data_IF_167588883646
#
_entry.id   IF_167588883646
#
_cell.length_a   1.000
_cell.length_b   1.000
_cell.length_c   1.000
_cell.angle_alpha   90.00
_cell.angle_beta   90.00
_cell.angle_gamma   90.00
#
_symmetry.space_group_name_H-M   'P 1'
#
loop_
_entity.id
_entity.type
_entity.pdbx_description
1 polymer ?
#
# COMPACT_ATOMS: atom_id res chain seq x y z
N UNK A 1 26.59 13.81 14.31
CA UNK A 1 25.44 13.10 13.81
C UNK A 1 25.03 13.68 12.86
N UNK A 2 24.39 12.82 11.76
CA UNK A 2 24.55 13.02 10.44
C UNK A 2 23.06 11.93 10.04
N UNK A 3 22.37 12.56 9.02
CA UNK A 3 21.18 11.57 8.82
C UNK A 3 21.80 10.28 7.82
N UNK A 4 21.04 9.41 8.23
CA UNK A 4 21.46 7.95 7.18
C UNK A 4 20.20 7.26 6.74
N UNK A 5 20.07 6.78 5.91
CA UNK A 5 19.19 6.23 5.22
C UNK A 5 18.94 4.78 4.60
N UNK A 6 18.86 3.74 5.06
CA UNK A 6 19.11 2.40 5.11
C UNK A 6 17.84 1.92 4.77
N UNK A 7 17.84 1.24 3.40
CA UNK A 7 16.34 0.55 2.51
C UNK A 7 16.05 -0.40 1.79
N UNK A 8 15.26 -0.75 1.36
CA UNK A 8 15.28 -1.50 0.01
C UNK A 8 13.77 -1.25 -0.54
N UNK A 9 13.81 -1.17 -1.66
CA UNK A 9 12.24 -0.48 -2.28
C UNK A 9 12.12 -1.42 -3.90
N UNK A 10 10.96 -1.62 -4.42
CA UNK A 10 10.49 -1.90 -5.40
C UNK A 10 11.31 -1.66 -6.41
N UNK A 11 12.03 -0.64 -6.97
CA UNK A 11 13.48 -0.83 -7.73
C UNK A 11 14.50 -1.27 -7.34
N UNK A 12 15.08 -2.08 -6.27
CA UNK A 12 16.35 -2.34 -5.73
C UNK A 12 16.33 -4.01 -5.54
N UNK A 13 14.64 -4.34 -4.68
CA UNK A 13 14.49 -5.54 -4.52
C UNK A 13 13.20 -5.88 -5.50
N UNK A 14 12.88 -7.47 -6.11
CA UNK A 14 12.01 -8.31 -6.52
C UNK A 14 10.80 -8.34 -5.23
N UNK A 15 9.61 -8.19 -5.93
CA UNK A 15 8.39 -8.53 -4.65
C UNK A 15 8.43 -9.40 -4.01
N UNK A 16 8.93 -10.44 -4.23
CA UNK A 16 9.03 -11.75 -3.51
C UNK A 16 9.62 -11.13 -2.17
N UNK A 17 10.99 -10.68 -2.30
CA UNK A 17 11.91 -10.20 -0.89
C UNK A 17 10.98 -9.31 -0.18
N UNK A 18 10.80 -8.05 -0.64
CA UNK A 18 9.90 -7.00 -0.17
C UNK A 18 8.62 -7.67 0.43
N UNK A 19 8.18 -8.84 0.14
CA UNK A 19 7.03 -9.41 1.09
C UNK A 19 7.83 -10.44 2.20
N UNK A 20 8.56 -10.70 1.95
CA UNK A 20 9.22 -11.71 3.25
C UNK A 20 9.78 -10.72 4.22
N UNK A 21 10.17 -9.64 3.31
CA UNK A 21 10.82 -8.34 4.39
C UNK A 21 9.76 -7.83 5.04
N UNK A 22 8.79 -8.04 4.89
CA UNK A 22 7.71 -6.72 5.66
C UNK A 22 7.87 -6.89 7.07
N UNK A 23 7.43 -5.45 7.71
CA UNK A 23 7.48 -5.36 8.99
C UNK A 23 5.96 -5.03 9.36
N UNK A 24 5.76 -5.69 10.07
CA UNK A 24 4.29 -5.60 11.27
C UNK A 24 4.56 -4.22 12.29
N UNK A 25 3.52 -4.04 12.76
CA UNK A 25 3.41 -2.75 13.28
C UNK A 25 4.57 -3.41 14.93
N UNK A 26 4.50 -4.45 15.10
CA UNK A 26 4.89 -5.04 16.95
C UNK A 26 6.83 -5.17 16.31
N UNK A 27 7.01 -5.98 14.83
CA UNK A 27 8.05 -5.29 14.08
C UNK A 27 9.42 -3.97 14.02
N UNK A 28 7.65 -3.28 13.48
CA UNK A 28 8.08 -1.99 14.02
C UNK A 28 8.75 -1.20 14.66
N UNK A 29 7.87 -1.82 15.90
CA UNK A 29 8.22 -0.73 17.16
C UNK A 29 9.62 -1.13 17.85
N UNK A 30 9.68 -2.68 17.62
CA UNK A 30 10.94 -3.22 18.40
C UNK A 30 12.15 -2.81 17.59
N UNK A 31 11.76 -2.60 16.29
CA UNK A 31 13.18 -2.20 15.02
C UNK A 31 13.46 -0.36 15.69
N UNK A 32 12.95 0.10 16.22
CA UNK A 32 12.77 1.88 16.33
C UNK A 32 13.55 1.53 17.78
N UNK A 33 13.10 0.63 18.79
CA UNK A 33 13.75 0.84 20.00
C UNK A 33 15.15 -0.60 20.16
N UNK A 34 15.28 -1.48 19.07
CA UNK A 34 16.36 -1.74 19.26
C UNK A 34 17.39 -0.20 18.39
N UNK A 35 17.22 0.18 17.47
CA UNK A 35 18.13 1.49 16.90
C UNK A 35 18.23 2.16 17.70
N UNK A 36 17.38 2.85 18.51
CA UNK A 36 18.04 3.91 19.66
C UNK A 36 18.86 3.38 20.78
N UNK A 37 18.61 2.11 21.08
CA UNK A 37 19.71 1.10 22.03
C UNK A 37 21.16 0.91 21.81
N UNK A 38 20.84 1.22 20.35
CA UNK A 38 22.43 0.93 19.60
C UNK A 38 23.14 2.14 19.88
N UNK A 39 24.26 2.21 20.06
CA UNK A 39 25.10 3.30 20.14
C UNK A 39 25.32 3.93 19.51
N UNK A 40 25.82 4.01 17.85
CA UNK A 40 25.07 5.10 16.71
C UNK A 40 24.35 5.87 16.94
N UNK A 41 23.41 5.96 17.00
CA UNK A 41 21.55 6.28 16.43
C UNK A 41 21.16 6.80 17.88
N UNK A 42 20.83 7.90 17.57
CA UNK A 42 19.85 9.46 18.60
C UNK A 42 18.62 9.53 18.32
N UNK A 43 18.06 9.24 16.84
CA UNK A 43 16.83 9.80 16.39
C UNK A 43 16.77 8.44 15.29
N UNK A 44 15.44 7.45 15.55
CA UNK A 44 14.85 6.56 14.19
C UNK A 44 13.49 6.89 13.88
N UNK A 45 13.64 6.75 12.51
CA UNK A 45 11.72 6.47 12.18
C UNK A 45 11.91 5.50 10.72
N UNK A 46 10.67 4.64 10.79
CA UNK A 46 10.77 3.39 10.06
C UNK A 46 9.26 3.52 8.92
N UNK A 47 10.14 3.87 7.48
CA UNK A 47 8.64 4.07 6.70
C UNK A 47 8.95 2.45 6.20
N UNK A 48 7.93 1.98 6.10
CA UNK A 48 7.66 0.82 5.62
C UNK A 48 5.78 0.09 4.91
N UNK A 49 6.04 0.29 3.48
CA UNK A 49 4.63 0.32 2.47
C UNK A 49 4.76 -1.04 2.12
N UNK A 50 3.72 -1.28 1.43
CA UNK A 50 4.17 -2.82 -0.01
C UNK A 50 5.39 -2.62 -0.61
N UNK A 51 5.71 -1.64 -1.01
CA UNK A 51 6.52 -1.34 -2.22
C UNK A 51 7.96 -0.46 -1.52
N UNK A 52 8.59 -0.43 -0.05
CA UNK A 52 9.35 0.48 0.64
C UNK A 52 9.89 -0.47 2.40
N UNK A 53 11.12 -0.47 2.16
CA UNK A 53 10.90 -0.53 3.82
C UNK A 53 12.36 0.42 4.06
N UNK A 54 12.40 1.84 4.75
CA UNK A 54 13.32 2.33 4.65
C UNK A 54 13.55 2.80 6.11
N UNK A 55 14.52 2.83 6.95
CA UNK A 55 14.84 3.08 8.13
C UNK A 55 16.01 4.08 8.33
N UNK A 56 14.94 5.20 8.13
CA UNK A 56 15.61 6.45 8.70
C UNK A 56 16.85 6.72 10.37
N UNK A 57 17.99 7.35 10.47
CA UNK A 57 18.10 7.28 11.40
C UNK A 57 19.37 8.53 11.44
N UNK A 58 19.06 9.18 12.83
CA UNK A 58 20.03 10.19 13.03
C UNK A 58 21.21 9.93 13.52
N UNK A 59 22.46 9.52 13.09
CA UNK A 59 24.14 8.47 13.60
C UNK A 59 25.28 9.37 13.26
N UNK A 60 26.14 9.22 14.81
CA UNK A 60 26.72 9.41 14.60
C UNK A 60 28.39 8.99 13.77
N UNK A 61 28.19 8.23 13.05
CA UNK A 61 29.36 7.83 12.49
C UNK A 61 28.70 7.01 11.24
N UNK A 62 29.09 7.29 9.55
CA UNK A 62 28.48 6.98 8.63
C UNK A 62 28.31 4.89 8.60
N UNK A 63 30.06 4.78 8.59
CA UNK A 63 30.23 3.20 8.44
C UNK A 63 29.75 2.17 9.75
N UNK A 64 29.63 2.85 10.64
CA UNK A 64 29.25 1.79 12.09
C UNK A 64 27.47 2.19 11.60
N UNK A 65 26.94 2.92 11.16
CA UNK A 65 25.42 3.35 11.68
C UNK A 65 24.84 2.22 10.42
N UNK A 66 25.70 2.21 8.91
CA UNK A 66 25.57 1.33 8.03
C UNK A 66 25.44 -0.07 8.02
N UNK A 67 25.98 -0.21 8.88
CA UNK A 67 26.32 -1.81 9.42
C UNK A 67 25.01 -2.31 10.52
N UNK A 68 25.11 -1.34 11.28
CA UNK A 68 24.32 -1.56 12.44
C UNK A 68 22.70 -1.54 11.71
N UNK A 69 22.53 -0.78 11.28
CA UNK A 69 21.16 -0.36 10.30
C UNK A 69 20.81 -1.50 9.58
N UNK A 70 21.35 -2.06 8.78
CA UNK A 70 21.71 -2.97 8.03
C UNK A 70 20.96 -4.63 8.55
N UNK A 71 22.14 -4.86 9.73
CA UNK A 71 21.96 -5.84 10.76
C UNK A 71 20.50 -6.29 11.50
N UNK A 72 20.05 -4.49 11.94
CA UNK A 72 18.67 -4.52 12.33
C UNK A 72 17.99 -4.69 11.63
N UNK A 73 17.77 -4.34 10.42
CA UNK A 73 16.89 -4.91 9.38
C UNK A 73 16.71 -6.00 8.78
N UNK A 74 17.87 -6.59 9.14
CA UNK A 74 17.87 -8.11 8.28
C UNK A 74 17.24 -9.08 9.66
N UNK A 75 17.40 -8.82 10.71
CA UNK A 75 17.18 -9.23 12.09
C UNK A 75 15.18 -9.22 12.23
N UNK A 76 14.87 -8.03 11.93
CA UNK A 76 13.41 -7.56 12.34
C UNK A 76 12.49 -7.87 11.15
N UNK A 77 12.87 -7.74 9.88
CA UNK A 77 12.38 -8.77 8.46
C UNK A 77 12.69 -10.15 8.75
N UNK A 78 13.38 -10.85 9.27
CA UNK A 78 13.94 -12.33 9.37
C UNK A 78 14.35 -12.95 8.02
N UNK A 79 14.84 -11.92 7.19
CA UNK A 79 15.32 -11.94 6.23
C UNK A 79 17.39 -12.26 6.40
N UNK A 80 18.04 -12.69 5.98
CA UNK A 80 19.36 -13.22 6.19
C UNK A 80 19.81 -11.84 5.79
N UNK A 81 20.88 -11.22 6.02
CA UNK A 81 21.92 -10.01 6.02
C UNK A 81 22.45 -10.40 5.08
N UNK A 82 23.14 -11.19 4.73
CA UNK A 82 23.55 -11.53 3.41
C UNK A 82 22.35 -11.75 1.94
N UNK A 83 21.16 -12.16 2.10
CA UNK A 83 20.18 -11.79 1.14
C UNK A 83 19.72 -10.08 0.94
N UNK A 84 19.52 -9.82 1.77
CA UNK A 84 19.38 -8.47 1.74
C UNK A 84 20.11 -7.47 0.85
N UNK A 85 21.54 -7.62 1.91
CA UNK A 85 22.41 -6.65 1.46
C UNK A 85 22.77 -6.48 -0.30
N UNK A 86 22.52 -7.30 -1.50
CA UNK A 86 22.36 -6.66 -2.62
C UNK A 86 21.24 -5.77 -2.86
N UNK A 87 20.28 -5.94 -2.14
CA UNK A 87 19.07 -4.80 -2.25
C UNK A 87 18.83 -3.84 -1.63
N UNK A 88 19.79 -3.49 -0.65
CA UNK A 88 20.21 -2.68 0.22
C UNK A 88 20.51 -1.01 -0.30
N UNK A 89 20.24 -0.39 -0.23
CA UNK A 89 20.61 1.45 -0.95
C UNK A 89 20.86 2.14 0.41
N UNK A 90 21.51 2.47 0.19
CA UNK A 90 22.12 3.58 1.31
C UNK A 90 22.02 5.06 0.72
N UNK A 91 21.61 6.00 1.46
CA UNK A 91 21.07 7.61 1.36
C UNK A 91 22.37 8.31 2.46
N UNK A 92 22.96 9.10 2.54
CA UNK A 92 23.52 10.00 3.69
C UNK A 92 23.37 11.54 3.20
N UNK A 93 23.40 12.28 4.30
CA UNK A 93 23.03 13.40 4.52
C UNK A 93 21.91 14.02 3.76
N UNK A 94 22.32 15.10 3.03
CA UNK A 94 22.07 15.62 1.94
C UNK A 94 21.02 14.80 0.35
N UNK A 95 21.85 13.54 -0.02
CA UNK A 95 21.14 12.27 -0.40
C UNK A 95 19.98 11.98 0.17
N UNK A 96 19.67 11.85 1.77
CA UNK A 96 18.52 11.43 2.36
C UNK A 96 17.63 11.97 2.52
N UNK A 97 18.22 13.40 2.59
CA UNK A 97 16.51 14.75 2.34
C UNK A 97 16.44 14.20 1.18
N UNK A 98 16.88 14.44 -0.12
CA UNK A 98 16.56 14.62 -1.70
C UNK A 98 15.65 12.91 -1.54
N UNK A 99 16.18 11.95 -1.04
CA UNK A 99 15.52 10.82 -1.28
C UNK A 99 13.87 11.20 -0.82
N UNK A 100 13.68 11.15 0.51
CA UNK A 100 13.01 11.18 1.07
C UNK A 100 12.04 11.98 0.32
N UNK A 101 12.42 13.46 0.49
CA UNK A 101 11.25 14.66 -0.83
C UNK A 101 11.24 14.26 -2.32
N UNK A 102 11.98 13.51 -2.61
CA UNK A 102 11.51 12.84 -4.06
C UNK A 102 10.50 11.39 -3.52
N UNK A 103 10.17 10.30 -2.49
CA UNK A 103 9.62 9.71 -2.16
C UNK A 103 8.09 10.75 -1.59
N UNK A 104 8.38 11.71 -0.79
CA UNK A 104 7.28 12.05 -0.91
C UNK A 104 6.51 12.91 -2.24
N UNK A 105 7.13 13.53 -2.76
CA UNK A 105 6.62 13.71 -4.47
C UNK A 105 5.73 12.22 -5.10
N UNK A 106 5.86 11.21 -4.46
CA UNK A 106 5.51 10.60 -5.51
C UNK A 106 6.53 9.69 -6.94
N UNK A 107 8.04 10.03 -6.53
CA UNK A 107 8.66 10.50 -7.58
C UNK A 107 8.91 8.82 -8.04
N UNK A 108 9.30 8.41 -6.73
CA UNK A 108 9.91 7.15 -6.08
C UNK A 108 8.41 6.37 -6.23
N UNK A 109 7.48 6.17 -6.27
CA UNK A 109 6.36 5.17 -6.39
C UNK A 109 6.51 4.27 -7.77
N UNK A 110 5.95 3.13 -7.84
CA UNK A 110 5.55 2.36 -8.43
C UNK A 110 4.60 2.97 -9.76
N UNK A 111 3.18 3.74 -8.94
CA UNK A 111 2.52 4.76 -9.56
C UNK A 111 3.52 6.47 -9.31
N UNK A 112 3.95 6.54 -10.49
CA UNK A 112 4.53 8.26 -10.47
C UNK A 112 3.80 8.90 -10.11
N UNK A 113 3.28 9.56 -8.91
CA UNK A 113 2.81 10.78 -8.69
C UNK A 113 1.62 10.56 -7.77
N UNK A 114 1.60 9.03 -7.07
CA UNK A 114 0.66 7.99 -6.41
C UNK A 114 0.46 8.86 -4.66
N UNK A 115 -0.41 9.74 -4.69
CA UNK A 115 -0.67 10.86 -3.49
C UNK A 115 -0.80 9.65 -1.91
N UNK A 116 -0.76 8.43 -1.89
CA UNK A 116 -1.09 7.98 -0.73
C UNK A 116 0.46 7.76 0.24
N UNK A 117 1.48 7.81 -0.41
CA UNK A 117 2.93 8.03 0.25
C UNK A 117 2.81 9.23 1.14
N UNK A 118 2.03 10.06 1.08
CA UNK A 118 1.83 11.20 2.24
C UNK A 118 1.55 10.53 3.12
N UNK A 119 0.12 10.30 3.01
CA UNK A 119 -0.55 9.46 4.11
C UNK A 119 0.82 8.56 4.75
N UNK A 120 1.42 8.13 4.41
CA UNK A 120 2.18 6.76 4.82
C UNK A 120 3.18 7.50 5.66
N UNK A 121 4.34 8.61 4.72
CA UNK A 121 4.92 9.23 5.67
C UNK A 121 4.68 10.09 6.82
N UNK A 122 3.40 10.61 6.86
CA UNK A 122 2.18 11.36 8.07
C UNK A 122 2.33 9.98 9.07
N UNK A 123 1.81 8.96 9.03
CA UNK A 123 1.62 7.98 9.84
C UNK A 123 2.74 7.52 10.67
N UNK A 124 3.91 7.41 9.49
CA UNK A 124 5.31 6.72 9.84
C UNK A 124 6.20 7.96 10.95
N UNK A 125 5.69 9.24 10.60
CA UNK A 125 6.01 10.39 11.39
C UNK A 125 5.63 10.23 12.69
N UNK A 126 4.14 10.38 12.94
CA UNK A 126 3.29 10.06 14.39
C UNK A 126 3.69 8.74 15.00
N UNK A 127 3.96 7.89 14.65
CA UNK A 127 4.19 6.56 15.29
C UNK A 127 5.99 6.64 15.78
N UNK A 128 7.02 7.31 15.31
CA UNK A 128 8.36 7.74 15.26
C UNK A 128 7.59 8.64 16.49
N UNK A 129 7.13 9.33 16.63
CA UNK A 129 6.53 10.63 17.52
C UNK A 129 5.91 9.93 18.58
N UNK A 130 5.09 8.44 18.56
CA UNK A 130 4.77 7.96 19.32
C UNK A 130 5.39 6.96 20.75
N UNK A 131 6.34 6.79 19.73
CA UNK A 131 7.72 5.71 20.60
C UNK A 131 9.02 6.73 21.06
N UNK A 132 8.66 8.13 21.10
CA UNK A 132 9.89 8.73 21.17
C UNK A 132 10.66 8.07 20.66
N UNK A 133 11.00 7.85 19.15
CA UNK A 133 12.18 7.51 18.33
C UNK A 133 12.56 8.82 17.64
N UNK A 134 11.54 9.47 17.31
CA UNK A 134 11.61 10.72 16.68
C UNK A 134 12.26 11.87 17.14
N UNK A 135 13.56 12.54 17.08
CA UNK A 135 13.75 13.46 17.88
C UNK A 135 13.35 14.81 16.60
N UNK A 136 14.14 16.05 17.09
CA UNK A 136 13.63 17.19 16.44
C UNK A 136 14.81 16.73 14.94
N UNK A 137 15.27 16.89 14.61
CA UNK A 137 15.76 16.25 12.84
C UNK A 137 14.83 15.48 12.27
N UNK A 138 14.40 14.27 12.86
CA UNK A 138 13.58 13.72 12.08
C UNK A 138 12.09 14.34 11.79
N UNK A 139 11.56 15.11 13.19
CA UNK A 139 10.54 15.65 13.05
C UNK A 139 10.31 16.94 12.34
N UNK A 140 11.76 17.66 11.97
CA UNK A 140 11.70 19.04 11.04
C UNK A 140 11.56 18.34 9.46
N UNK A 141 12.88 17.20 9.20
CA UNK A 141 13.10 16.44 8.00
C UNK A 141 11.31 16.15 7.25
N UNK A 142 10.95 15.32 8.22
CA UNK A 142 9.33 14.67 7.32
C UNK A 142 8.05 15.73 7.58
N UNK A 143 8.03 16.62 8.30
CA UNK A 143 7.03 17.55 8.32
C UNK A 143 7.98 18.59 7.03
N UNK A 144 8.87 18.91 6.77
CA UNK A 144 8.92 19.39 5.56
C UNK A 144 9.17 18.55 4.47
N UNK A 145 9.08 17.25 4.53
CA UNK A 145 9.06 16.17 3.34
C UNK A 145 7.60 15.91 2.70
N UNK A 146 6.50 16.36 3.85
CA UNK A 146 5.14 16.41 4.00
C UNK A 146 5.06 17.99 3.22
N UNK A 147 5.67 18.69 3.01
CA UNK A 147 5.18 20.00 2.87
C UNK A 147 5.77 20.28 1.13
N UNK A 148 6.81 19.60 0.83
CA UNK A 148 7.42 19.78 -0.42
C UNK A 148 6.53 18.73 -1.12
N UNK A 149 6.30 17.47 -0.31
CA UNK A 149 5.02 17.01 -1.41
C UNK A 149 4.06 17.30 -1.65
N UNK A 150 3.18 18.17 -0.93
CA UNK A 150 2.15 18.71 -0.91
C UNK A 150 2.03 19.28 -2.36
N UNK A 151 3.25 20.75 -2.08
CA UNK A 151 3.36 21.59 -2.93
C UNK A 151 3.81 21.05 -4.38
N UNK A 152 4.53 19.77 -4.61
CA UNK A 152 4.63 19.20 -5.79
C UNK A 152 3.36 19.03 -6.68
N UNK A 153 2.15 17.96 -5.25
CA UNK A 153 0.88 17.60 -6.25
C UNK A 153 0.42 19.19 -6.49
N UNK A 154 0.18 19.97 -5.49
CA UNK A 154 -0.16 21.19 -6.31
C UNK A 154 0.00 21.87 -7.00
N UNK A 155 1.18 22.16 -7.78
CA UNK A 155 1.87 22.77 -8.66
C UNK A 155 2.33 22.26 -9.79
N UNK A 156 2.47 21.60 -10.29
CA UNK A 156 2.98 20.32 -11.26
C UNK A 156 1.81 19.39 -11.83
N UNK A 157 0.83 18.83 -11.22
CA UNK A 157 -0.18 17.95 -11.53
C UNK A 157 0.11 17.32 -11.27
N UNK A 158 0.93 16.64 -11.00
CA UNK A 158 2.01 15.19 -10.99
C UNK A 158 1.10 14.40 -10.80
N UNK A 159 -0.34 14.11 -9.57
CA UNK A 159 -1.22 13.78 -9.34
C UNK A 159 -1.89 13.04 -10.83
N UNK A 160 -1.78 13.91 -11.66
CA UNK A 160 -3.44 13.69 -13.16
C UNK A 160 -2.14 12.49 -14.36
N UNK A 161 -0.84 12.91 -13.65
CA UNK A 161 0.22 11.11 -14.18
C UNK A 161 0.29 10.28 -13.48
N UNK A 162 -0.14 10.40 -11.79
CA UNK A 162 -0.52 9.32 -11.15
C UNK A 162 -1.53 8.94 -10.90
N UNK A 163 -2.17 8.13 -11.20
CA UNK A 163 -3.65 7.33 -10.96
C UNK A 163 -3.06 6.32 -9.93
N UNK A 164 -3.93 6.01 -8.85
CA UNK A 164 -3.88 4.69 -7.58
C UNK A 164 -3.90 3.71 -8.71
N UNK A 165 -2.31 3.01 -7.74
CA UNK A 165 -2.28 1.44 -8.33
C UNK A 165 -3.38 0.65 -8.42
N UNK A 166 -4.77 0.39 -7.74
CA UNK A 166 -5.98 0.35 -8.31
C UNK A 166 -6.15 0.69 -9.68
N UNK A 167 -6.38 1.62 -10.40
CA UNK A 167 -6.40 2.58 -11.46
C UNK A 167 -5.95 2.02 -12.37
N UNK A 168 -4.74 2.24 -12.19
CA UNK A 168 -3.67 1.38 -13.22
C UNK A 168 -4.09 -0.16 -13.43
N UNK A 169 -4.40 -1.02 -12.37
CA UNK A 169 -4.68 -2.41 -12.39
C UNK A 169 -6.12 -2.74 -12.89
N UNK A 170 -7.18 -1.86 -13.12
CA UNK A 170 -8.10 -1.69 -13.99
C UNK A 170 -7.94 -1.14 -15.47
N UNK A 171 -7.42 -0.30 -15.93
CA UNK A 171 -6.70 -0.44 -17.28
C UNK A 171 -5.82 -1.17 -18.05
N UNK A 172 -5.32 -2.24 -17.34
CA UNK A 172 -4.51 -3.20 -17.27
C UNK A 172 -5.49 -4.49 -17.98
N UNK A 173 -6.37 -4.64 -16.59
CA UNK A 173 -8.07 -5.17 -17.18
C UNK A 173 -8.70 -5.20 -18.26
N UNK A 174 -8.84 -3.16 -18.60
CA UNK A 174 -9.75 -3.44 -19.55
C UNK A 174 -9.10 -3.27 -21.24
N UNK A 175 -7.79 -3.41 -20.53
CA UNK A 175 -7.21 -4.38 -22.41
C UNK A 175 -7.66 -3.23 -23.24
N UNK A 176 -7.02 -1.96 -23.24
CA UNK A 176 -7.45 -0.48 -24.27
C UNK A 176 -8.63 0.29 -24.49
N UNK A 177 -9.64 -0.72 -23.91
CA UNK A 177 -11.28 0.22 -23.97
C UNK A 177 -10.55 1.35 -22.23
N UNK A 178 -11.85 2.58 -22.63
CA UNK A 178 -12.01 3.18 -21.75
C UNK A 178 -12.41 2.36 -19.97
N UNK A 179 -11.90 2.52 -19.03
CA UNK A 179 -12.25 1.74 -17.76
C UNK A 179 -13.73 1.84 -17.34
N UNK A 180 -14.49 2.83 -17.41
CA UNK A 180 -16.02 2.74 -17.77
C UNK A 180 -16.84 1.84 -18.24
N UNK A 181 -16.07 1.69 -20.04
CA UNK A 181 -16.91 1.22 -20.46
C UNK A 181 -16.60 -0.20 -19.98
N UNK A 182 -15.43 -0.84 -19.67
CA UNK A 182 -15.11 -1.97 -18.93
C UNK A 182 -15.98 -2.50 -18.09
N UNK A 183 -15.86 -1.59 -17.39
CA UNK A 183 -16.26 -1.55 -15.78
C UNK A 183 -18.24 -1.59 -15.44
N UNK A 184 -18.90 -1.10 -16.88
CA UNK A 184 -20.19 -0.87 -16.87
C UNK A 184 -21.28 -2.64 -16.71
N UNK A 185 -21.76 -2.59 -15.25
CA UNK A 185 -22.51 -3.61 -15.70
C UNK A 185 -21.67 -4.90 -14.99
N UNK A 186 -20.68 -4.98 -14.26
CA UNK A 186 -19.71 -5.72 -14.06
C UNK A 186 -19.94 -5.98 -12.15
N UNK A 187 -19.61 -7.10 -11.55
CA UNK A 187 -19.78 -6.97 -10.14
C UNK A 187 -18.14 -7.45 -10.01
N UNK A 188 -17.93 -7.04 -8.91
CA UNK A 188 -16.41 -6.45 -8.41
C UNK A 188 -16.83 -7.07 -6.79
N UNK A 189 -15.86 -7.91 -6.29
CA UNK A 189 -15.72 -8.63 -4.94
C UNK A 189 -13.93 -7.94 -4.49
N UNK A 190 -14.51 -7.21 -3.24
CA UNK A 190 -13.17 -6.51 -2.36
C UNK A 190 -13.47 -7.24 -1.29
N UNK A 191 -12.45 -7.73 -1.25
CA UNK A 191 -11.46 -8.26 0.30
C UNK A 191 -10.55 -7.85 1.26
N UNK A 192 -10.98 -7.55 2.00
CA UNK A 192 -10.28 -5.97 2.99
C UNK A 192 -10.77 -5.24 3.31
N UNK A 193 -11.19 -4.33 4.32
CA UNK A 193 -11.47 -3.25 4.40
C UNK A 193 -10.98 -2.14 5.12
N UNK A 194 -9.52 -2.35 4.28
CA UNK A 194 -8.95 -1.72 4.96
C UNK A 194 -8.67 0.03 3.98
N UNK A 195 -8.08 1.21 4.32
CA UNK A 195 -7.61 2.22 3.27
C UNK A 195 -7.33 1.74 1.99
N UNK A 196 -6.61 0.97 1.24
CA UNK A 196 -6.86 0.45 0.37
C UNK A 196 -7.81 -0.41 -0.54
N UNK A 197 -8.41 -0.98 0.12
CA UNK A 197 -9.73 -1.88 0.23
C UNK A 197 -11.17 -0.42 -0.29
N UNK A 198 -10.80 0.53 0.72
CA UNK A 198 -12.16 1.30 0.65
C UNK A 198 -11.35 2.28 -1.01
N UNK A 199 -9.94 2.61 -1.17
CA UNK A 199 -9.94 3.22 -2.82
C UNK A 199 -10.14 2.00 -3.61
N UNK A 200 -9.71 1.34 -3.36
CA UNK A 200 -10.38 -0.35 -4.67
C UNK A 200 -11.44 -0.29 -5.16
N UNK A 201 -12.77 -0.27 -4.21
CA UNK A 201 -14.19 0.17 -3.95
C UNK A 201 -15.26 1.82 -4.69
N UNK A 202 -14.19 2.55 -4.14
CA UNK A 202 -14.30 3.61 -4.65
C UNK A 202 -13.89 3.88 -6.02
N UNK A 203 -12.97 3.72 -6.62
CA UNK A 203 -12.48 3.74 -7.79
C UNK A 203 -13.65 2.32 -8.53
N UNK A 204 -13.75 1.56 -8.18
CA UNK A 204 -14.47 0.66 -9.07
C UNK A 204 -16.13 1.37 -8.89
N UNK A 205 -16.48 1.90 -8.28
CA UNK A 205 -17.75 2.28 -8.01
C UNK A 205 -17.91 3.77 -8.76
N UNK A 206 -17.20 4.05 -9.04
CA UNK A 206 -16.56 5.43 -10.04
C UNK A 206 -16.48 4.83 -11.37
N UNK A 207 -15.48 3.97 -11.81
CA UNK A 207 -15.99 3.21 -13.44
C UNK A 207 -17.25 2.95 -13.71
N UNK A 208 -18.04 2.53 -12.79
CA UNK A 208 -19.55 2.51 -12.75
C UNK A 208 -19.76 0.77 -12.67
N UNK A 209 -19.36 0.18 -11.87
CA UNK A 209 -19.73 -1.73 -11.82
C UNK A 209 -20.59 -1.42 -11.14
N UNK A 210 -22.00 -2.47 -11.12
CA UNK A 210 -23.18 -2.33 -10.67
C UNK A 210 -23.24 -2.62 -9.13
N UNK A 211 -22.45 -3.66 -8.47
CA UNK A 211 -22.37 -3.83 -7.26
C UNK A 211 -20.81 -4.36 -7.18
N UNK A 212 -20.40 -3.99 -5.75
CA UNK A 212 -19.23 -4.67 -5.07
C UNK A 212 -19.53 -4.84 -4.06
N UNK A 213 -19.39 -6.02 -4.25
CA UNK A 213 -19.34 -7.54 -2.91
C UNK A 213 -18.14 -6.73 -2.06
N UNK A 214 -18.21 -6.60 -0.60
CA UNK A 214 -17.19 -6.35 0.48
C UNK A 214 -16.92 -7.50 1.29
N UNK A 215 -16.16 -8.41 1.38
CA UNK A 215 -15.51 -9.25 2.28
C UNK A 215 -14.84 -8.71 3.47
N UNK A 216 -14.64 -8.77 4.90
CA UNK A 216 -13.88 -8.47 6.06
C UNK A 216 -13.69 -9.30 6.85
N UNK A 217 -12.78 -9.69 7.66
CA UNK A 217 -12.63 -10.69 9.07
C UNK A 217 -13.57 -9.79 10.08
N UNK A 218 -13.69 -8.41 10.02
CA UNK A 218 -14.17 -8.09 10.81
C UNK A 218 -15.59 -7.05 10.12
N UNK A 219 -16.46 -7.70 9.96
CA UNK A 219 -17.19 -7.25 9.20
C UNK A 219 -18.02 -5.81 9.68
N UNK A 220 -17.63 -5.42 10.84
CA UNK A 220 -18.35 -4.27 10.79
C UNK A 220 -17.54 -2.92 10.37
N UNK A 221 -16.05 -3.60 9.90
CA UNK A 221 -15.52 -2.85 8.66
C UNK A 221 -16.00 -2.77 7.53
N UNK A 222 -16.47 -3.92 7.16
CA UNK A 222 -17.06 -3.86 5.78
C UNK A 222 -18.67 -3.29 5.56
N UNK A 223 -19.20 -3.19 6.49
CA UNK A 223 -20.62 -2.06 6.70
C UNK A 223 -20.03 -0.70 6.46
N UNK A 224 -19.01 -0.18 7.57
CA UNK A 224 -19.10 1.15 7.02
C UNK A 224 -18.33 1.11 5.75
N UNK A 225 -18.23 0.25 5.16
CA UNK A 225 -16.93 0.75 3.52
C UNK A 225 -18.94 0.69 2.76
N UNK A 226 -19.60 -0.12 3.10
CA UNK A 226 -20.48 -0.35 2.25
C UNK A 226 -21.29 0.44 2.32
N UNK A 227 -21.52 1.32 3.49
CA UNK A 227 -22.68 2.12 3.83
C UNK A 227 -22.10 3.24 3.09
N UNK A 228 -20.48 3.52 3.12
CA UNK A 228 -19.90 4.97 2.59
C UNK A 228 -20.27 5.22 0.85
N UNK A 229 -19.95 3.61 0.29
CA UNK A 229 -20.18 3.39 -0.95
C UNK A 229 -21.93 3.68 -1.49
N UNK A 230 -22.79 3.48 -0.57
CA UNK A 230 -23.86 3.49 -0.56
C UNK A 230 -24.53 4.77 -0.80
N UNK A 231 -23.95 5.32 0.48
CA UNK A 231 -24.12 6.95 0.33
C UNK A 231 -23.57 8.02 -1.05
N UNK A 232 -22.21 7.99 -1.57
CA UNK A 232 -21.60 8.55 -2.69
C UNK A 232 -21.71 7.76 -3.69
N UNK A 233 -22.02 6.68 -3.89
CA UNK A 233 -22.55 5.76 -5.86
C UNK A 233 -23.38 5.17 -5.55
N UNK A 234 -24.21 4.91 -4.54
CA UNK A 234 -25.61 4.29 -4.41
C UNK A 234 -26.75 4.69 -5.79
N UNK A 235 -27.70 4.13 -6.18
CA UNK A 235 -28.90 4.18 -7.13
C UNK A 235 -29.37 5.36 -6.70
N UNK A 236 -29.43 6.17 -7.75
CA UNK A 236 -30.37 7.60 -7.96
C UNK A 236 -31.37 6.85 -8.15
N UNK A 237 -32.74 8.18 -8.26
CA UNK A 237 -34.00 8.07 -8.44
C UNK A 237 -34.32 6.86 -9.89
N UNK A 238 -33.43 7.26 -10.81
CA UNK A 238 -33.43 6.51 -12.03
C UNK A 238 -32.68 4.97 -11.87
N UNK A 239 -32.55 4.49 -11.31
CA UNK A 239 -31.98 3.44 -10.65
C UNK A 239 -30.27 3.13 -11.46
N UNK A 240 -29.71 4.62 -11.70
CA UNK A 240 -28.17 4.13 -12.41
C UNK A 240 -27.26 4.57 -10.98
N UNK A 241 -26.38 3.57 -10.68
CA UNK A 241 -25.47 3.57 -9.30
C UNK A 241 -24.75 2.08 -9.39
N UNK A 242 -24.12 2.23 -8.10
CA UNK A 242 -23.49 0.83 -8.20
C UNK A 242 -23.81 0.83 -6.52
N UNK A 243 -24.11 -0.95 -6.40
CA UNK A 243 -25.16 -1.36 -5.10
C UNK A 243 -23.79 -1.58 -4.18
N UNK A 244 -23.70 -1.81 -3.14
CA UNK A 244 -22.82 -2.15 -2.15
C UNK A 244 -23.33 -3.52 -1.57
N UNK A 245 -22.70 -4.44 -1.20
CA UNK A 245 -23.20 -5.07 -0.09
C UNK A 245 -22.02 -6.18 0.82
N UNK A 246 -22.20 -6.16 2.14
CA UNK A 246 -20.99 -6.98 3.34
C UNK A 246 -21.27 -8.42 3.34
N UNK A 247 -20.24 -9.40 3.08
CA UNK A 247 -20.74 -10.86 2.85
C UNK A 247 -19.33 -11.26 3.74
N UNK A 248 -19.73 -12.14 4.82
CA UNK A 248 -18.26 -12.79 5.82
C UNK A 248 -17.33 -13.52 5.13
N UNK A 249 -16.42 -13.88 5.60
CA UNK A 249 -15.00 -14.25 4.67
C UNK A 249 -15.20 -16.03 4.07
N UNK A 250 -15.86 -16.16 4.91
CA UNK A 250 -16.36 -17.57 4.38
C UNK A 250 -17.05 -17.76 3.16
N UNK A 251 -17.50 -16.97 3.05
CA UNK A 251 -18.45 -16.89 1.91
C UNK A 251 -17.94 -16.22 -0.10
N UNK A 252 -16.54 -15.86 0.83
CA UNK A 252 -14.82 -15.28 -0.65
C UNK A 252 -15.23 -16.35 -1.76
N UNK A 253 -15.45 -17.75 -1.37
CA UNK A 253 -14.93 -18.73 -2.18
C UNK A 253 -16.47 -18.60 -2.97
N UNK A 254 -17.71 -18.75 -2.94
CA UNK A 254 -19.12 -18.40 -3.30
C UNK A 254 -19.27 -17.15 -3.82
N UNK A 255 -18.53 -16.25 -3.90
CA UNK A 255 -18.69 -14.90 -4.51
C UNK A 255 -17.72 -14.65 -5.36
N UNK A 256 -16.42 -15.54 -5.35
CA UNK A 256 -15.50 -15.50 -6.50
C UNK A 256 -16.36 -15.55 -7.57
N UNK A 257 -17.23 -17.03 -7.36
CA UNK A 257 -18.07 -17.26 -8.50
C UNK A 257 -18.76 -16.79 -9.33
N UNK A 258 -19.24 -15.64 -9.26
CA UNK A 258 -19.90 -14.53 -9.26
C UNK A 258 -19.40 -12.76 -9.34
N UNK A 259 -18.19 -13.19 -9.06
CA UNK A 259 -17.31 -11.38 -9.63
C UNK A 259 -16.45 -11.93 -10.63
N UNK A 260 -16.96 -10.74 -11.41
CA UNK A 260 -16.39 -10.28 -12.78
C UNK A 260 -14.57 -10.02 -12.44
N UNK A 261 -14.61 -9.15 -11.61
CA UNK A 261 -13.33 -8.61 -10.66
C UNK A 261 -13.24 -8.80 -9.35
N UNK A 262 -12.00 -9.73 -9.08
CA UNK A 262 -11.96 -9.30 -7.51
C UNK A 262 -10.62 -8.66 -6.99
N UNK A 263 -10.48 -7.74 -5.86
CA UNK A 263 -9.40 -7.06 -5.40
C UNK A 263 -9.13 -7.49 -3.96
N UNK A 264 -8.18 -8.09 -3.59
CA UNK A 264 -7.50 -8.45 -2.76
C UNK A 264 -6.77 -7.49 -1.95
N UNK A 265 -7.36 -6.76 -0.95
CA UNK A 265 -6.14 -5.56 0.06
C UNK A 265 -6.55 -6.01 1.54
N UNK A 266 -5.62 -6.93 2.22
CA UNK A 266 -5.71 -7.53 3.37
C UNK A 266 -4.45 -7.43 4.15
N UNK A 267 -4.69 -7.10 5.38
CA UNK A 267 -3.21 -6.87 6.39
C UNK A 267 -2.82 -8.53 6.73
N UNK A 268 -3.17 -9.49 6.30
CA UNK A 268 -2.72 -10.77 6.44
C UNK A 268 -1.66 -11.13 6.04
N UNK A 269 -0.63 -11.62 6.76
CA UNK A 269 0.87 -11.92 6.39
C UNK A 269 0.73 -13.44 5.76
N UNK A 270 -0.05 -13.78 5.03
CA UNK A 270 -0.26 -15.08 4.09
C UNK A 270 -1.40 -14.93 3.14
N UNK A 271 -1.68 -15.64 1.96
CA UNK A 271 -2.31 -15.85 1.40
C UNK A 271 -3.60 -16.08 1.77
N UNK A 272 -4.79 -15.32 1.34
CA UNK A 272 -6.42 -14.96 1.56
C UNK A 272 -7.03 -16.16 0.17
N UNK A 273 -6.43 -15.74 -0.70
CA UNK A 273 -6.89 -16.23 -1.90
C UNK A 273 -5.81 -17.24 -2.60
N UNK A 274 -6.27 -18.71 -1.89
CA UNK A 274 -5.16 -20.03 -3.06
C UNK A 274 -5.63 -19.93 -3.92
N UNK A 275 -4.74 -20.51 -5.11
CA UNK A 275 -4.39 -21.35 -6.42
C UNK A 275 -6.10 -22.09 -6.26
N UNK A 276 -6.12 -22.99 -5.29
CA UNK A 276 -7.30 -23.66 -5.49
C UNK A 276 -8.76 -23.56 -5.78
N UNK A 277 -8.74 -22.60 -4.77
CA UNK A 277 -10.22 -21.86 -3.81
C UNK A 277 -10.23 -20.94 -5.76
N UNK A 278 -9.46 -20.30 -6.37
CA UNK A 278 -9.48 -19.24 -7.86
C UNK A 278 -9.67 -20.79 -8.70
N UNK A 279 -9.23 -21.67 -8.89
CA UNK A 279 -9.37 -22.66 -10.00
C UNK A 279 -10.78 -23.17 -9.93
N UNK A 280 -11.16 -24.12 -8.34
CA UNK A 280 -12.84 -23.91 -8.21
C UNK A 280 -13.74 -23.08 -8.18
N UNK A 281 -13.58 -21.93 -8.33
CA UNK A 281 -14.42 -20.41 -8.11
C UNK A 281 -14.80 -20.53 -9.59
N UNK A 282 -13.60 -20.73 -10.46
CA UNK A 282 -13.59 -20.44 -12.07
C UNK A 282 -14.97 -21.63 -12.87
N UNK A 283 -14.04 -22.68 -11.97
CA UNK A 283 -14.83 -23.76 -13.01
C UNK A 283 -16.70 -23.90 -12.23
N UNK A 284 -16.93 -23.35 -11.22
CA UNK A 284 -18.24 -22.75 -10.48
C UNK A 284 -18.37 -21.73 -11.29
N UNK A 285 -18.04 -20.78 -12.21
CA UNK A 285 -19.02 -19.32 -12.87
C UNK A 285 -20.08 -19.93 -13.53
N UNK A 286 -20.77 -19.20 -12.90
CA UNK A 286 -22.23 -18.70 -13.36
C UNK A 286 -22.15 -17.85 -14.45
N UNK A 287 -22.87 -18.00 -15.91
CA UNK A 287 -22.38 -16.72 -16.65
C UNK A 287 -23.39 -15.74 -16.34
N UNK A 288 -22.35 -14.74 -16.29
CA UNK A 288 -23.01 -13.67 -16.25
C UNK A 288 -23.96 -13.26 -18.05
N UNK A 289 -25.13 -13.07 -17.98
CA UNK A 289 -26.01 -12.70 -19.47
C UNK A 289 -25.27 -11.69 -20.18
N UNK A 290 -24.21 -12.21 -21.24
CA UNK A 290 -23.65 -11.36 -21.69
C UNK A 290 -22.07 -11.28 -21.74
N UNK A 291 -21.31 -12.11 -21.33
CA UNK A 291 -19.84 -12.50 -21.44
C UNK A 291 -19.62 -13.85 -22.42
N UNK A 292 -19.67 -13.27 -23.86
CA UNK A 292 -18.95 -14.27 -24.25
C UNK A 292 -17.19 -14.46 -24.05
N UNK A 293 -17.27 -15.45 -23.55
CA UNK A 293 -15.46 -16.02 -23.46
C UNK A 293 -15.20 -16.34 -24.88
N UNK A 294 -13.93 -15.69 -24.79
CA UNK A 294 -13.09 -15.46 -26.30
C UNK A 294 -12.35 -16.84 -26.08
N UNK A 295 -12.32 -17.51 -27.51
CA UNK A 295 -11.67 -19.16 -27.38
C UNK A 295 -10.14 -18.90 -27.49
#
# INVERSE_FOLDING_TARGET
>A
MSLLVVGLSHRSAPVSVLERAALNADAQAKLLQDTLAAEPAAEAAVLATCNRIELYADVDKFHAGVAELSTLLAQHSGVGLDELTPYLYVHYEDRAVHHLFSVACGLDSMVVGEGQILGQIKDTLARAQDLHSAGKLLNDLFQQALRVGKRAHSETGIDRAGQSLVTFGLEQLALGQPVEAWAQGKRALVIGAGSMSSLAAATLARAGVAEVVVANRTVERAERLAALLSENFGPGPAGAGTTARVVPMDAVAGELTRADVAISCTGATGLVLGADAVRAAVAGRTPTAGAEVPA
#
